data_IF_023938556565
#
_entry.id   IF_023938556565
#
_cell.length_a   1.000
_cell.length_b   1.000
_cell.length_c   1.000
_cell.angle_alpha   90.00
_cell.angle_beta   90.00
_cell.angle_gamma   90.00
#
_symmetry.space_group_name_H-M   'P 1'
#
loop_
_entity.id
_entity.type
_entity.pdbx_description
1 polymer ?
#
# COMPACT_ATOMS: atom_id res chain seq x y z
N UNK A 1 -13.74 -6.60 -30.81
CA UNK A 1 -13.70 -7.15 -29.48
C UNK A 1 -14.60 -6.28 -28.42
N UNK A 2 -15.75 -6.48 -27.80
CA UNK A 2 -15.19 -5.77 -26.32
C UNK A 2 -14.53 -5.26 -25.01
N UNK A 3 -14.70 -3.95 -24.92
CA UNK A 3 -13.63 -3.61 -23.63
C UNK A 3 -13.97 -4.55 -22.79
N UNK A 4 -13.19 -4.55 -22.12
CA UNK A 4 -13.13 -5.36 -20.58
C UNK A 4 -13.06 -4.54 -19.36
N UNK A 5 -14.19 -4.62 -18.60
CA UNK A 5 -14.57 -3.49 -17.41
C UNK A 5 -13.58 -3.52 -16.18
N UNK A 6 -13.78 -3.07 -16.19
CA UNK A 6 -12.48 -2.59 -15.14
C UNK A 6 -13.20 -1.86 -13.55
N UNK A 7 -13.44 -2.45 -12.53
CA UNK A 7 -13.72 -1.68 -11.18
C UNK A 7 -12.59 -1.42 -10.59
N UNK A 8 -12.22 -0.40 -10.18
CA UNK A 8 -10.79 0.40 -9.25
C UNK A 8 -11.28 0.73 -8.02
N UNK A 9 -10.25 -0.05 -6.72
CA UNK A 9 -10.52 0.28 -5.78
C UNK A 9 -9.41 1.17 -5.09
N UNK A 10 -9.20 2.92 -4.93
CA UNK A 10 -8.10 2.89 -4.35
C UNK A 10 -8.48 4.19 -3.49
N UNK A 11 -7.33 4.58 -3.15
CA UNK A 11 -7.02 5.82 -1.74
C UNK A 11 -5.90 6.40 -1.86
N UNK A 12 -5.39 7.68 -1.45
CA UNK A 12 -4.11 8.04 -1.20
C UNK A 12 -3.40 8.45 -2.66
N UNK A 13 -2.66 9.54 -2.69
CA UNK A 13 -1.59 9.49 -4.04
C UNK A 13 -1.46 8.32 -4.83
N UNK A 14 -0.78 7.52 -4.52
CA UNK A 14 -0.53 6.28 -5.61
C UNK A 14 -1.79 6.03 -6.00
N UNK A 15 -2.76 5.51 -5.62
CA UNK A 15 -3.87 5.06 -6.27
C UNK A 15 -4.54 6.18 -7.08
N UNK A 16 -4.63 7.41 -6.68
CA UNK A 16 -4.72 8.83 -7.59
C UNK A 16 -3.52 8.59 -9.15
N UNK A 17 -2.37 8.20 -8.86
CA UNK A 17 -1.77 8.05 -9.67
C UNK A 17 -1.66 6.35 -10.75
N UNK A 18 -2.02 5.62 -10.45
CA UNK A 18 -2.46 3.94 -11.04
C UNK A 18 -3.90 4.37 -11.59
N UNK A 19 -4.88 4.90 -11.38
CA UNK A 19 -6.37 5.55 -11.86
C UNK A 19 -5.52 6.07 -12.95
N UNK A 20 -5.40 7.37 -12.80
CA UNK A 20 -4.76 8.18 -13.94
C UNK A 20 -4.20 7.46 -14.62
N UNK A 21 -3.14 6.35 -14.82
CA UNK A 21 -2.50 5.69 -15.69
C UNK A 21 -3.73 5.32 -16.78
N UNK A 22 -4.24 4.34 -15.52
CA UNK A 22 -5.58 3.37 -16.34
C UNK A 22 -6.05 4.30 -17.53
N UNK A 23 -6.83 5.19 -16.80
CA UNK A 23 -7.55 5.97 -17.67
C UNK A 23 -6.69 6.67 -19.12
N UNK A 24 -5.47 7.22 -19.31
CA UNK A 24 -4.79 7.45 -19.99
C UNK A 24 -4.14 6.38 -21.00
N UNK A 25 -4.80 5.00 -20.37
CA UNK A 25 -3.99 3.96 -21.51
C UNK A 25 -5.42 2.73 -21.56
N UNK A 26 -7.04 4.01 -21.07
CA UNK A 26 -7.90 2.33 -21.59
C UNK A 26 -7.79 1.74 -23.11
N UNK A 27 -7.91 3.10 -23.96
CA UNK A 27 -7.76 2.36 -25.73
C UNK A 27 -6.78 1.31 -25.83
N UNK A 28 -5.71 1.74 -25.36
CA UNK A 28 -4.24 0.92 -25.32
C UNK A 28 -4.26 -0.70 -25.12
N UNK A 29 -5.30 -0.89 -23.96
CA UNK A 29 -5.30 -1.75 -22.94
C UNK A 29 -6.89 -2.47 -22.87
N UNK A 30 -7.63 -1.86 -24.27
CA UNK A 30 -9.26 -2.45 -24.34
C UNK A 30 -9.61 -2.53 -23.55
N UNK A 31 -9.58 -1.73 -22.17
CA UNK A 31 -10.61 -1.42 -20.67
C UNK A 31 -11.29 -0.08 -21.00
N UNK A 32 -12.41 -0.38 -20.15
CA UNK A 32 -13.13 0.83 -19.66
C UNK A 32 -13.07 0.61 -18.29
N UNK A 33 -13.02 1.75 -17.32
CA UNK A 33 -13.41 1.67 -16.36
C UNK A 33 -14.44 2.11 -16.00
N UNK A 34 -15.25 1.05 -15.23
CA UNK A 34 -17.08 0.84 -15.20
C UNK A 34 -17.14 1.76 -13.89
N UNK A 35 -16.40 1.75 -12.56
CA UNK A 35 -16.48 2.63 -11.51
C UNK A 35 -15.35 2.77 -10.66
N UNK A 36 -15.65 3.26 -9.58
CA UNK A 36 -14.19 3.91 -8.66
C UNK A 36 -15.31 3.37 -7.22
N UNK A 37 -14.28 2.95 -6.28
CA UNK A 37 -14.92 3.20 -4.58
C UNK A 37 -13.47 3.88 -4.11
N UNK A 38 -13.79 4.97 -3.86
CA UNK A 38 -12.98 5.62 -2.66
C UNK A 38 -13.36 6.58 -1.79
N UNK A 39 -12.72 6.64 -0.57
CA UNK A 39 -13.14 7.36 0.42
C UNK A 39 -12.11 8.45 0.21
N UNK A 40 -11.19 9.28 -0.48
CA UNK A 40 -10.63 10.17 -0.92
C UNK A 40 -9.86 10.95 0.15
N UNK A 41 -9.32 10.44 1.03
CA UNK A 41 -8.57 10.30 2.22
C UNK A 41 -7.72 11.04 2.11
N UNK A 42 -7.39 12.32 1.75
CA UNK A 42 -6.20 12.96 1.58
C UNK A 42 -5.21 13.76 2.72
N UNK A 43 -5.09 12.92 3.34
CA UNK A 43 -3.94 13.60 4.57
C UNK A 43 -2.59 13.70 4.39
N UNK A 44 -2.16 12.66 2.69
CA UNK A 44 -1.19 13.08 1.88
C UNK A 44 -0.73 14.07 1.39
N UNK A 45 -1.98 14.35 0.28
CA UNK A 45 -1.77 15.57 -0.93
C UNK A 45 -3.40 15.39 -0.85
N UNK A 46 -3.99 16.83 -0.37
CA UNK A 46 -5.39 17.43 -0.76
C UNK A 46 -6.00 17.40 -2.36
N UNK A 47 -4.78 17.54 -3.12
CA UNK A 47 -4.60 18.24 -4.63
C UNK A 47 -4.89 17.17 -5.36
N UNK A 48 -4.62 15.64 -5.20
CA UNK A 48 -4.96 14.67 -5.78
C UNK A 48 -6.21 13.51 -5.04
N UNK A 49 -7.35 14.32 -5.77
CA UNK A 49 -8.42 13.79 -5.56
C UNK A 49 -9.27 12.81 -6.53
N UNK A 50 -9.12 11.39 -6.54
CA UNK A 50 -9.37 10.34 -6.93
C UNK A 50 -10.96 10.64 -7.45
N UNK A 51 -11.87 10.76 -6.52
CA UNK A 51 -13.63 11.14 -6.87
C UNK A 51 -13.54 12.44 -7.66
N UNK A 52 -12.63 13.46 -8.24
CA UNK A 52 -12.33 14.54 -8.61
C UNK A 52 -12.10 13.81 -10.13
N UNK A 53 -10.96 13.21 -10.00
CA UNK A 53 -10.21 12.41 -11.46
C UNK A 53 -11.54 11.51 -11.92
N UNK A 54 -12.22 10.93 -11.37
CA UNK A 54 -13.27 10.17 -12.07
C UNK A 54 -14.44 10.98 -12.28
N UNK A 55 -14.82 12.05 -11.88
CA UNK A 55 -16.08 13.00 -12.06
C UNK A 55 -15.42 13.28 -13.73
N UNK A 56 -14.76 13.96 -13.86
CA UNK A 56 -14.00 14.41 -15.15
C UNK A 56 -13.84 13.51 -15.98
N UNK A 57 -13.54 12.23 -15.99
CA UNK A 57 -13.42 11.04 -16.94
C UNK A 57 -14.73 10.47 -16.63
N UNK A 58 -16.22 11.10 -16.61
CA UNK A 58 -17.22 9.80 -16.31
C UNK A 58 -17.47 8.71 -15.36
N UNK A 59 -16.05 8.24 -14.85
CA UNK A 59 -16.21 7.00 -13.62
C UNK A 59 -17.32 7.35 -12.52
N UNK A 60 -18.71 6.35 -12.96
CA UNK A 60 -19.41 6.15 -11.87
C UNK A 60 -18.73 6.01 -10.53
N UNK A 61 -19.03 6.55 -9.69
CA UNK A 61 -18.50 6.78 -8.25
C UNK A 61 -19.65 5.59 -7.36
N UNK A 62 -18.85 4.84 -6.84
CA UNK A 62 -19.59 3.55 -5.52
C UNK A 62 -19.13 4.04 -4.07
N UNK A 63 -20.63 4.06 -3.66
CA UNK A 63 -20.47 4.37 -2.61
C UNK A 63 -19.99 3.71 -1.12
N UNK A 64 -20.44 2.03 -1.28
CA UNK A 64 -20.33 1.08 -1.22
C UNK A 64 -19.89 -0.38 -1.61
N UNK A 65 -19.10 -1.56 -0.61
CA UNK A 65 -18.57 -2.75 -1.29
C UNK A 65 -19.92 -3.68 -1.67
N UNK A 66 -21.13 -3.64 -0.91
CA UNK A 66 -22.23 -4.30 -1.43
C UNK A 66 -22.83 -3.60 -2.85
N UNK A 67 -22.57 -2.35 -3.12
CA UNK A 67 -23.04 -2.01 -4.40
C UNK A 67 -22.25 -2.15 -5.27
N UNK A 68 -21.30 -2.51 -5.70
CA UNK A 68 -20.13 -3.26 -6.82
C UNK A 68 -20.69 -3.98 -7.58
N UNK A 69 -20.85 -3.42 -8.79
CA UNK A 69 -21.12 -4.41 -9.84
C UNK A 69 -20.01 -5.04 -10.23
N UNK A 70 -20.34 -6.47 -10.78
CA UNK A 70 -19.70 -7.35 -11.56
C UNK A 70 -18.43 -6.92 -12.56
N UNK A 71 -17.43 -7.07 -12.65
CA UNK A 71 -16.36 -6.90 -13.61
C UNK A 71 -15.56 -7.55 -14.11
N UNK A 72 -14.82 -7.29 -14.93
CA UNK A 72 -13.71 -8.65 -15.72
C UNK A 72 -12.18 -8.34 -14.72
N UNK A 73 -12.64 -7.40 -14.26
CA UNK A 73 -11.21 -6.93 -13.39
C UNK A 73 -11.34 -5.98 -12.01
N UNK A 74 -11.13 -6.17 -11.00
CA UNK A 74 -11.15 -5.58 -9.83
C UNK A 74 -9.53 -5.43 -9.70
N UNK A 75 -9.44 -3.86 -9.21
CA UNK A 75 -7.54 -3.59 -9.31
C UNK A 75 -7.73 -2.63 -7.83
N UNK A 76 -7.46 -2.69 -6.79
CA UNK A 76 -6.89 -2.65 -5.75
C UNK A 76 -5.86 -1.80 -5.50
N UNK A 77 -5.87 -0.49 -4.80
CA UNK A 77 -4.79 0.03 -4.64
C UNK A 77 -4.68 1.34 -3.46
N UNK A 78 -4.44 0.37 -2.02
CA UNK A 78 -4.28 1.59 -1.39
C UNK A 78 -5.93 1.83 -0.47
N UNK A 79 -7.00 0.65 -0.84
CA UNK A 79 -8.39 1.13 -0.52
C UNK A 79 -8.22 1.03 1.08
N UNK A 80 -8.96 1.33 1.62
CA UNK A 80 -9.16 1.06 3.06
C UNK A 80 -10.31 0.34 4.04
N UNK A 81 -10.53 -0.37 2.88
CA UNK A 81 -11.58 -1.58 3.72
C UNK A 81 -10.94 -3.06 3.34
N UNK A 82 -11.60 -3.68 3.85
CA UNK A 82 -10.81 -5.54 3.72
C UNK A 82 -12.05 -5.76 2.53
N UNK A 83 -11.91 -6.54 1.24
CA UNK A 83 -12.54 -7.13 0.85
C UNK A 83 -13.20 -8.39 0.96
N UNK A 84 -14.26 -8.90 1.47
CA UNK A 84 -14.35 -9.76 1.46
C UNK A 84 -14.60 -11.03 0.49
N UNK A 85 -15.01 -12.42 0.58
CA UNK A 85 -14.88 -13.49 0.03
C UNK A 85 -15.75 -12.95 -1.28
N UNK A 86 -17.19 -12.52 -1.13
CA UNK A 86 -17.97 -12.01 -2.06
C UNK A 86 -17.90 -11.27 -2.36
N UNK A 87 -16.99 -10.19 -2.21
CA UNK A 87 -16.69 -8.96 -3.00
C UNK A 87 -15.68 -9.07 -4.12
N UNK A 88 -14.43 -10.32 -3.66
CA UNK A 88 -13.80 -10.38 -4.36
C UNK A 88 -14.20 -11.35 -5.49
N UNK A 89 -14.98 -11.89 -5.61
CA UNK A 89 -16.03 -12.90 -6.42
C UNK A 89 -16.43 -12.14 -7.53
N UNK A 90 -16.91 -10.65 -7.36
CA UNK A 90 -17.36 -10.02 -8.38
C UNK A 90 -16.67 -9.94 -9.44
N UNK A 91 -15.61 -10.04 -9.42
CA UNK A 91 -14.25 -10.56 -10.36
C UNK A 91 -14.36 -11.30 -11.14
N UNK A 92 -14.94 -11.03 -12.46
CA UNK A 92 -15.33 -12.60 -13.61
C UNK A 92 -13.62 -13.43 -13.85
N UNK A 93 -12.01 -12.46 -13.88
CA UNK A 93 -11.39 -12.89 -14.55
C UNK A 93 -10.21 -12.49 -13.84
N UNK A 94 -10.51 -11.25 -12.53
CA UNK A 94 -8.92 -11.62 -11.69
C UNK A 94 -9.35 -9.88 -10.70
N UNK A 95 -8.78 -10.56 -9.49
CA UNK A 95 -8.99 -9.49 -8.33
C UNK A 95 -7.60 -9.15 -8.25
N UNK A 96 -7.18 -7.91 -8.01
CA UNK A 96 -5.17 -8.09 -7.40
C UNK A 96 -4.88 -6.75 -6.76
N UNK A 97 -4.16 -6.63 -5.97
CA UNK A 97 -3.95 -5.57 -5.27
C UNK A 97 -2.15 -5.20 -5.02
N UNK A 98 -2.10 -4.06 -5.16
CA UNK A 98 -1.01 -3.38 -5.47
C UNK A 98 -0.67 -3.20 -3.76
N UNK A 99 0.21 -3.67 -3.17
CA UNK A 99 0.18 -3.93 -2.15
C UNK A 99 2.24 -3.48 -1.50
N UNK A 100 2.35 -1.82 -0.71
CA UNK A 100 3.05 -1.55 -1.07
C UNK A 100 4.53 -2.01 0.22
N UNK A 101 4.65 -3.44 0.16
CA UNK A 101 5.64 -4.01 0.68
C UNK A 101 5.92 -5.52 0.13
N UNK A 102 6.75 -6.44 0.12
CA UNK A 102 7.57 -7.61 0.05
C UNK A 102 6.53 -8.66 0.76
N UNK A 103 5.94 -9.43 -0.08
CA UNK A 103 5.30 -10.80 0.05
C UNK A 103 6.04 -11.85 0.38
N UNK A 104 6.07 -12.87 1.09
CA UNK A 104 5.19 -13.13 2.20
C UNK A 104 5.50 -12.23 3.96
N UNK A 105 6.96 -11.48 3.59
CA UNK A 105 7.49 -10.65 4.90
C UNK A 105 6.33 -9.90 5.58
N UNK A 106 5.44 -8.96 4.45
CA UNK A 106 5.31 -8.11 5.55
C UNK A 106 3.53 -8.42 4.76
N UNK A 107 2.89 -8.68 5.42
CA UNK A 107 1.29 -8.67 5.17
C UNK A 107 0.72 -7.40 6.10
N UNK A 108 -0.46 -6.71 5.86
CA UNK A 108 -1.36 -5.97 6.50
C UNK A 108 -0.79 -4.16 6.97
N UNK A 109 -0.44 -4.11 7.87
CA UNK A 109 -0.35 -2.83 8.03
C UNK A 109 1.10 -2.53 8.69
N UNK A 110 1.83 -0.90 8.80
CA UNK A 110 2.63 -0.74 9.43
C UNK A 110 4.14 -1.31 8.88
N UNK A 111 4.08 -1.92 7.50
CA UNK A 111 5.13 -2.48 7.01
C UNK A 111 6.37 -1.71 7.02
N UNK A 112 6.59 -0.33 6.68
CA UNK A 112 7.46 0.40 6.76
C UNK A 112 8.49 0.70 8.40
N UNK A 113 7.32 0.40 9.13
CA UNK A 113 7.88 0.51 10.45
C UNK A 113 8.71 -0.73 11.08
N UNK A 114 7.76 -1.59 10.96
CA UNK A 114 8.55 -3.10 11.01
C UNK A 114 9.50 -3.59 10.26
N UNK A 115 10.01 -3.19 8.87
CA UNK A 115 10.96 -3.50 8.21
C UNK A 115 12.45 -2.65 8.88
N UNK A 116 12.03 -1.31 9.45
CA UNK A 116 13.04 -0.28 10.06
C UNK A 116 13.78 -1.29 11.51
N UNK A 117 12.49 -1.35 12.05
CA UNK A 117 12.65 -2.06 13.70
C UNK A 117 13.25 -3.39 13.49
N UNK A 118 13.22 -4.20 12.52
CA UNK A 118 13.18 -5.32 12.09
C UNK A 118 15.03 -5.53 11.27
N UNK A 119 15.55 -4.20 11.36
CA UNK A 119 16.94 -3.73 10.22
C UNK A 119 16.56 -4.61 9.30
N UNK A 120 16.01 -4.53 8.77
CA UNK A 120 16.11 -5.34 7.16
C UNK A 120 16.82 -4.51 6.25
N UNK A 121 17.67 -4.83 5.13
CA UNK A 121 18.47 -4.36 4.36
C UNK A 121 18.06 -3.75 2.92
N UNK A 122 16.80 -5.07 2.80
CA UNK A 122 16.26 -4.80 1.41
C UNK A 122 14.88 -5.01 1.83
N UNK A 123 13.95 -3.58 1.40
CA UNK A 123 12.39 -3.80 1.20
C UNK A 123 11.77 -4.21 -0.46
N UNK A 124 10.75 -3.80 -0.53
CA UNK A 124 10.42 -3.89 -2.10
C UNK A 124 8.30 -3.29 -1.70
N UNK A 125 7.49 -4.17 -3.24
CA UNK A 125 6.16 -4.05 -3.07
C UNK A 125 5.87 -5.03 -4.44
N UNK A 126 4.53 -5.26 -4.14
CA UNK A 126 4.08 -6.53 -4.63
C UNK A 126 2.97 -6.04 -5.58
N UNK A 127 2.76 -6.85 -6.39
CA UNK A 127 1.02 -7.07 -7.09
C UNK A 127 0.65 -8.69 -6.93
N UNK A 128 -0.11 -8.83 -6.18
CA UNK A 128 -0.79 -10.17 -6.15
C UNK A 128 -2.53 -10.35 -6.37
N UNK A 129 -2.57 -11.50 -6.63
CA UNK A 129 -4.41 -11.92 -6.36
C UNK A 129 -4.72 -11.61 -5.54
N UNK A 130 -5.93 -11.37 -5.18
CA UNK A 130 -6.55 -10.98 -3.77
C UNK A 130 -7.35 -12.39 -3.64
N UNK A 131 -7.25 -12.92 -2.50
CA UNK A 131 -7.97 -13.71 -1.92
C UNK A 131 -9.02 -13.11 -0.61
N UNK A 132 -9.61 -14.26 0.19
CA UNK A 132 -10.32 -13.69 1.43
C UNK A 132 -9.57 -13.58 2.16
N UNK A 133 -8.27 -13.67 2.54
CA UNK A 133 -6.88 -13.53 3.57
C UNK A 133 -6.56 -12.14 3.56
N UNK A 134 -5.52 -11.30 4.18
CA UNK A 134 -5.39 -10.08 4.14
C UNK A 134 -3.98 -10.95 3.47
N UNK A 135 -3.27 -9.84 2.33
CA UNK A 135 -2.59 -9.98 1.36
C UNK A 135 -1.73 -11.70 1.62
N UNK A 136 -2.76 -12.77 1.05
CA UNK A 136 -2.11 -13.61 1.33
C UNK A 136 -2.30 -14.29 -0.18
N UNK A 137 -2.96 -13.91 -1.23
CA UNK A 137 -2.87 -14.39 -2.16
C UNK A 137 -1.97 -14.40 -3.47
N UNK A 138 -1.41 -15.36 -4.44
CA UNK A 138 -0.79 -15.68 -5.05
C UNK A 138 0.21 -14.48 -5.95
N UNK A 139 1.81 -14.04 -5.86
CA UNK A 139 2.31 -13.04 -6.13
C UNK A 139 2.22 -13.06 -7.65
N UNK A 140 1.66 -11.84 -8.30
CA UNK A 140 2.16 -11.56 -9.43
C UNK A 140 3.43 -11.35 -10.43
N UNK A 141 3.72 -10.08 -9.67
CA UNK A 141 5.20 -9.56 -9.57
C UNK A 141 5.65 -8.54 -8.54
N UNK A 142 6.98 -8.20 -7.90
CA UNK A 142 7.67 -8.20 -7.31
C UNK A 142 8.75 -6.83 -7.84
N UNK A 143 8.97 -6.11 -6.96
CA UNK A 143 9.86 -5.03 -7.24
C UNK A 143 10.88 -4.79 -5.80
N UNK A 144 11.93 -5.23 -5.74
CA UNK A 144 12.56 -5.00 -4.65
C UNK A 144 14.35 -3.52 -4.50
N UNK A 145 14.40 -3.16 -3.98
CA UNK A 145 15.16 -1.97 -3.87
C UNK A 145 15.55 -2.52 -2.22
N UNK A 146 17.35 -1.92 -1.99
CA UNK A 146 17.54 -1.84 -0.49
C UNK A 146 17.42 -0.64 -0.01
N UNK A 147 17.22 -0.70 1.02
CA UNK A 147 17.14 0.41 1.60
C UNK A 147 18.21 1.04 2.44
N UNK A 148 18.33 2.20 2.40
CA UNK A 148 19.10 3.12 3.03
C UNK A 148 19.73 3.01 4.36
N UNK A 149 21.02 3.31 4.69
CA UNK A 149 21.14 2.95 6.12
C UNK A 149 20.68 4.19 6.76
N UNK A 150 20.29 3.94 8.28
CA UNK A 150 19.36 4.94 8.91
C UNK A 150 18.33 5.46 8.35
N UNK A 151 17.69 4.96 7.61
CA UNK A 151 16.30 4.97 6.76
C UNK A 151 15.20 5.49 7.87
N UNK A 152 14.57 6.94 7.87
CA UNK A 152 13.14 6.67 8.12
C UNK A 152 12.25 6.61 7.30
N UNK A 153 11.24 6.06 8.27
CA UNK A 153 9.83 5.61 8.13
C UNK A 153 9.27 6.33 6.27
N UNK A 154 9.65 7.95 6.34
CA UNK A 154 8.85 8.46 5.26
C UNK A 154 10.07 8.22 4.26
N UNK A 155 11.05 8.17 4.66
CA UNK A 155 11.61 7.85 3.34
C UNK A 155 11.71 6.26 2.81
N UNK A 156 11.51 5.27 3.46
CA UNK A 156 11.13 4.49 2.66
C UNK A 156 9.83 3.92 2.30
N UNK A 157 8.64 4.96 2.85
CA UNK A 157 7.70 5.05 2.06
C UNK A 157 7.37 5.51 0.75
N UNK A 158 8.43 6.93 0.97
CA UNK A 158 8.99 7.27 -0.49
C UNK A 158 8.85 6.46 -1.44
N UNK A 159 10.91 5.78 -1.67
CA UNK A 159 10.73 4.62 -1.87
C UNK A 159 9.92 3.46 -2.48
N UNK A 160 9.27 3.02 -2.15
CA UNK A 160 8.56 2.22 -2.16
C UNK A 160 7.16 2.64 -2.85
N UNK A 161 6.79 4.06 -2.89
CA UNK A 161 5.93 5.27 -3.58
C UNK A 161 6.14 4.77 -4.89
N UNK A 162 7.73 5.08 -5.56
CA UNK A 162 8.33 4.96 -6.51
C UNK A 162 7.94 3.78 -7.28
N UNK A 163 9.12 3.02 -6.35
CA UNK A 163 8.27 1.79 -6.64
C UNK A 163 7.67 0.82 -7.17
N UNK A 164 6.52 1.15 -6.49
CA UNK A 164 4.82 0.48 -6.47
C UNK A 164 4.52 1.42 -8.04
N UNK A 165 4.85 2.18 -8.15
CA UNK A 165 4.17 3.33 -9.52
C UNK A 165 4.73 2.28 -10.46
N UNK A 166 6.34 2.06 -10.36
CA UNK A 166 6.98 1.62 -11.70
C UNK A 166 6.29 0.01 -11.63
N UNK A 167 6.46 -0.22 -10.78
CA UNK A 167 5.61 -1.95 -10.89
C UNK A 167 4.64 -1.87 -11.65
N UNK A 168 3.68 -1.32 -11.05
CA UNK A 168 2.24 -1.09 -11.58
C UNK A 168 2.44 -1.06 -13.54
N UNK A 169 2.88 -0.01 -13.75
CA UNK A 169 3.22 0.55 -14.89
C UNK A 169 4.00 -0.69 -15.68
N UNK A 170 5.15 -1.04 -15.20
CA UNK A 170 5.46 -2.44 -16.02
C UNK A 170 5.00 -3.39 -16.08
N UNK A 171 3.52 -3.38 -15.44
CA UNK A 171 2.95 -5.10 -15.20
C UNK A 171 1.64 -4.95 -16.03
N UNK A 172 0.60 -3.50 -15.72
CA UNK A 172 -0.54 -3.73 -15.60
C UNK A 172 -1.46 -4.14 -17.21
N UNK A 173 -0.24 -3.68 -18.48
CA UNK A 173 -0.52 -4.19 -19.35
C UNK A 173 -0.50 -6.06 -19.79
N UNK A 174 0.48 -6.75 -19.26
CA UNK A 174 0.54 -8.04 -19.26
C UNK A 174 -0.46 -8.29 -18.28
N UNK A 175 -1.04 -8.14 -17.11
CA UNK A 175 -2.07 -8.53 -16.33
C UNK A 175 -3.65 -8.39 -17.32
N UNK A 176 -3.75 -7.42 -17.52
CA UNK A 176 -5.14 -6.97 -18.25
C UNK A 176 -5.11 -8.26 -19.19
N UNK A 177 -4.43 -8.38 -20.32
CA UNK A 177 -4.01 -9.27 -21.15
C UNK A 177 -4.03 -10.78 -20.48
N UNK A 178 -4.02 -11.53 -19.41
CA UNK A 178 -3.99 -12.59 -19.15
C UNK A 178 -2.24 -13.18 -19.26
N UNK A 179 -1.58 -12.13 -19.49
CA UNK A 179 0.00 -12.87 -20.07
C UNK A 179 0.54 -12.66 -18.72
N UNK A 180 0.82 -13.14 -17.69
CA UNK A 180 1.42 -13.34 -16.40
C UNK A 180 1.47 -14.53 -15.52
N UNK A 181 2.33 -14.70 -14.87
CA UNK A 181 2.52 -15.80 -13.84
C UNK A 181 2.20 -15.77 -12.45
N UNK A 182 1.73 -16.49 -11.83
CA UNK A 182 1.29 -16.59 -10.09
C UNK A 182 2.54 -17.54 -9.73
N UNK A 183 2.96 -17.00 -8.43
CA UNK A 183 3.88 -17.94 -7.71
C UNK A 183 3.11 -17.65 -6.33
N UNK A 184 3.46 -18.77 -5.74
CA UNK A 184 2.50 -18.80 -4.20
C UNK A 184 3.40 -18.47 -3.16
N UNK A 185 2.78 -17.96 -2.24
CA UNK A 185 4.01 -16.99 -0.93
C UNK A 185 4.16 -17.92 -0.22
N UNK A 186 3.88 -19.35 -0.47
CA UNK A 186 4.39 -20.12 0.43
C UNK A 186 5.66 -20.65 0.31
N UNK A 187 6.18 -20.57 -0.94
CA UNK A 187 7.19 -20.90 -1.53
C UNK A 187 8.84 -20.26 -1.14
N UNK A 188 8.09 -18.87 -0.47
CA UNK A 188 9.25 -17.84 -0.46
C UNK A 188 9.11 -18.26 1.06
N UNK A 189 7.95 -18.20 2.26
CA UNK A 189 8.32 -18.20 3.48
C UNK A 189 9.02 -19.07 4.12
N UNK A 190 9.95 -19.36 3.96
CA UNK A 190 10.83 -20.59 4.77
C UNK A 190 11.99 -19.73 4.43
N UNK A 191 12.14 -18.80 3.15
CA UNK A 191 13.49 -17.81 2.93
C UNK A 191 13.08 -16.80 3.57
N UNK A 192 12.11 -16.13 3.63
CA UNK A 192 12.07 -14.63 3.74
C UNK A 192 11.34 -14.28 4.75
N UNK A 193 10.59 -15.69 5.55
CA UNK A 193 10.02 -15.49 6.75
C UNK A 193 8.37 -14.67 6.25
N UNK A 194 7.65 -14.47 7.24
CA UNK A 194 6.09 -14.11 6.78
C UNK A 194 5.96 -13.05 8.59
N UNK A 195 5.12 -12.17 7.80
CA UNK A 195 4.63 -11.58 9.27
C UNK A 195 3.00 -10.94 8.94
N UNK A 196 2.45 -10.95 9.94
CA UNK A 196 0.80 -10.31 9.83
C UNK A 196 1.14 -8.84 10.72
N UNK A 197 1.05 -7.28 10.49
CA UNK A 197 0.66 -6.55 10.88
C UNK A 197 -0.74 -5.79 11.42
N UNK A 198 -1.00 -5.17 12.19
CA UNK A 198 -2.69 -5.14 12.53
C UNK A 198 -2.35 -3.18 12.84
N UNK A 199 -3.31 -2.35 12.09
CA UNK A 199 -3.21 -0.82 11.94
C UNK A 199 -2.78 -0.73 13.91
N UNK A 200 -3.75 -1.43 14.82
CA UNK A 200 -3.18 -1.14 16.58
C UNK A 200 -1.97 -0.78 16.21
N UNK A 201 -1.21 -1.57 16.37
CA UNK A 201 0.43 -2.03 16.67
C UNK A 201 1.32 -0.72 16.49
N UNK A 202 0.78 0.08 15.51
CA UNK A 202 1.28 1.55 15.54
C UNK A 202 1.06 2.38 17.09
N UNK A 203 0.70 1.94 17.56
CA UNK A 203 0.72 2.89 19.03
C UNK A 203 1.47 2.39 20.31
N UNK A 204 1.69 0.97 20.02
CA UNK A 204 2.73 0.44 20.77
C UNK A 204 4.36 0.28 20.59
N UNK A 205 4.27 0.62 19.00
CA UNK A 205 6.05 0.55 18.65
C UNK A 205 6.29 2.06 18.75
N UNK A 206 5.17 3.37 18.68
CA UNK A 206 5.76 4.50 18.96
C UNK A 206 6.21 5.12 20.61
N UNK A 207 5.80 4.24 21.75
CA UNK A 207 6.22 4.37 22.79
C UNK A 207 7.88 3.38 22.61
N UNK A 208 8.75 4.61 23.35
CA UNK A 208 10.39 4.81 23.18
C UNK A 208 10.03 4.13 24.98
N UNK A 209 11.09 3.57 25.25
CA UNK A 209 11.28 3.05 26.44
C UNK A 209 12.84 3.97 26.97
N UNK A 210 13.12 4.53 27.69
CA UNK A 210 14.19 5.46 28.12
C UNK A 210 15.32 4.13 28.91
N UNK A 211 15.15 3.40 28.86
CA UNK A 211 16.10 2.06 29.75
C UNK A 211 16.72 1.42 28.27
N UNK A 212 15.96 1.72 26.77
CA UNK A 212 16.45 1.25 26.40
C UNK A 212 17.65 1.77 25.92
N UNK A 213 19.35 1.02 25.61
CA UNK A 213 20.45 1.82 24.54
C UNK A 213 19.98 2.57 23.40
N UNK A 214 21.02 3.43 22.92
CA UNK A 214 20.33 4.79 22.19
C UNK A 214 20.12 4.12 20.85
N UNK A 215 20.85 3.16 20.62
CA UNK A 215 20.88 2.66 19.20
C UNK A 215 19.01 2.18 18.75
N UNK A 216 18.63 1.54 20.05
CA UNK A 216 17.20 1.32 19.63
C UNK A 216 16.64 2.36 19.68
N UNK A 217 16.55 2.90 20.57
CA UNK A 217 15.97 4.57 20.49
C UNK A 217 15.68 5.60 19.44
N UNK A 218 17.02 5.40 18.74
CA UNK A 218 16.81 6.04 17.52
C UNK A 218 15.84 5.41 16.26
N UNK A 219 16.53 4.24 16.66
CA UNK A 219 15.79 2.79 15.49
C UNK A 219 14.52 3.22 15.51
N UNK A 220 13.55 3.09 16.71
CA UNK A 220 12.28 3.14 16.94
C UNK A 220 11.82 4.82 16.65
N UNK A 221 12.50 5.63 17.08
CA UNK A 221 11.82 7.23 16.35
C UNK A 221 12.21 6.92 15.18
N UNK A 222 13.12 6.86 14.04
CA UNK A 222 13.33 6.30 12.78
C UNK A 222 11.93 5.73 12.16
N UNK A 223 11.91 5.02 12.86
CA UNK A 223 10.80 3.92 12.29
C UNK A 223 9.33 4.47 12.33
N UNK A 224 9.27 5.21 13.46
CA UNK A 224 7.79 5.60 13.85
C UNK A 224 7.28 6.88 13.96
N UNK A 225 8.40 8.11 13.42
CA UNK A 225 8.22 9.35 13.07
C UNK A 225 7.52 9.42 11.54
N UNK A 226 6.35 9.98 11.38
CA UNK A 226 6.19 10.26 9.71
C UNK A 226 5.14 11.52 10.16
N UNK A 227 5.91 12.48 8.78
CA UNK A 227 4.97 13.52 9.08
C UNK A 227 3.20 13.89 9.13
N UNK A 228 2.59 14.27 9.70
CA UNK A 228 1.41 14.94 9.68
C UNK A 228 1.06 13.49 10.54
N UNK A 229 1.51 12.84 11.44
CA UNK A 229 1.04 11.58 12.34
C UNK A 229 1.59 11.72 13.65
N UNK A 230 0.68 11.41 14.83
CA UNK A 230 1.73 11.54 16.18
C UNK A 230 2.95 11.36 16.04
N UNK A 231 3.90 11.53 16.72
CA UNK A 231 4.98 11.47 16.65
C UNK A 231 5.19 10.46 17.89
N UNK A 232 6.88 9.42 17.72
CA UNK A 232 6.78 8.71 18.86
C UNK A 232 7.30 9.20 20.12
N UNK A 233 7.02 8.65 21.43
CA UNK A 233 7.02 9.21 22.47
C UNK A 233 7.72 8.91 23.69
N UNK A 234 8.03 9.01 24.65
CA UNK A 234 8.47 8.65 25.94
C UNK A 234 7.11 8.98 27.29
N UNK A 235 7.53 8.27 28.09
CA UNK A 235 5.90 8.80 29.34
C UNK A 235 6.88 8.85 30.38
N UNK A 236 6.62 10.12 30.89
CA UNK A 236 7.29 10.79 32.12
C UNK A 236 6.28 11.09 33.42
N UNK A 237 5.71 10.10 34.06
CA UNK A 237 4.69 9.96 35.01
C UNK A 237 3.54 9.15 33.90
N UNK A 238 2.26 10.37 33.87
CA UNK A 238 1.39 9.95 33.09
C UNK A 238 1.38 10.70 31.96
N UNK A 239 2.53 11.92 31.69
CA UNK A 239 2.43 12.52 30.42
C UNK A 239 3.56 12.28 29.29
N UNK A 240 2.88 12.41 28.00
CA UNK A 240 3.51 12.48 26.74
C UNK A 240 4.69 13.09 26.42
N UNK A 241 5.88 12.72 26.08
CA UNK A 241 6.60 13.78 25.83
C UNK A 241 7.36 12.87 24.43
N UNK A 242 7.00 13.75 23.66
CA UNK A 242 7.67 13.59 22.16
C UNK A 242 8.66 13.54 21.41
N UNK A 243 8.71 13.18 20.55
CA UNK A 243 10.71 13.40 19.92
C UNK A 243 9.98 14.32 18.57
N UNK A 244 11.05 15.36 18.40
CA UNK A 244 10.67 16.09 17.29
C UNK A 244 11.98 15.62 16.37
N UNK A 245 12.04 15.60 15.20
CA UNK A 245 13.04 15.89 14.14
C UNK A 245 13.59 17.09 14.22
N UNK A 246 12.78 18.78 14.28
CA UNK A 246 13.07 20.12 14.55
C UNK A 246 14.07 20.78 15.16
N UNK A 247 15.02 20.07 15.66
CA UNK A 247 15.75 20.49 16.60
C UNK A 247 16.88 20.33 15.60
N UNK A 248 17.45 19.86 14.28
CA UNK A 248 18.33 20.68 13.57
C UNK A 248 18.59 21.71 12.82
N UNK A 249 16.76 22.02 12.78
CA UNK A 249 16.88 22.84 11.38
C UNK A 249 17.09 24.24 11.91
N UNK A 250 17.61 24.38 12.91
CA UNK A 250 18.11 26.05 13.71
C UNK A 250 19.59 26.07 14.04
N UNK A 251 20.13 25.78 12.80
CA UNK A 251 21.37 25.54 12.47
C UNK A 251 22.29 26.36 11.49
#
# INVERSE_FOLDING_TARGET
MSKQSVLFLGSKPIGYHCLNYLIQHQDAFNIEIIGLLSNDNTTFDSTLSLKKLAKEHNIILIDALNEMPESDFIISVQYHEILKKQDIEKAKILAINLHMAPLPEYRGCNQFSFAILDGKKEFGTTIHKMDARIDHGDIIAEKRFPIPTNCWVNELYDLTYSASLSLFQENIANILSNQFTLQTQKDFENERGTSIHFRNEIHDIKRIDLSWDKEKIERHIRATYMPGFEPPYAMIGNEKIYFSTTWNEKK
#
